data_IF_284919099744
#
_entry.id   IF_284919099744
#
_cell.length_a   1.000
_cell.length_b   1.000
_cell.length_c   1.000
_cell.angle_alpha   90.00
_cell.angle_beta   90.00
_cell.angle_gamma   90.00
#
_symmetry.space_group_name_H-M   'P 1'
#
loop_
_entity.id
_entity.type
_entity.pdbx_description
1 polymer ?
#
# COMPACT_ATOMS: atom_id res chain seq x y z
N UNK A 1 5.78 -23.53 -27.16
CA UNK A 1 6.05 -21.71 -26.43
C UNK A 1 5.71 -21.34 -27.56
N UNK A 2 4.60 -20.14 -26.93
CA UNK A 2 3.84 -19.65 -27.88
C UNK A 2 4.58 -18.05 -28.21
N UNK A 3 4.54 -17.30 -29.35
CA UNK A 3 4.77 -16.13 -29.40
C UNK A 3 3.82 -14.85 -29.11
N UNK A 4 4.37 -13.82 -29.25
CA UNK A 4 3.78 -12.59 -28.89
C UNK A 4 2.17 -12.46 -30.23
N UNK A 5 2.93 -13.05 -31.63
CA UNK A 5 2.28 -12.71 -32.38
C UNK A 5 1.04 -13.79 -32.14
N UNK A 6 1.04 -15.05 -31.64
CA UNK A 6 0.14 -16.33 -31.30
C UNK A 6 -0.67 -15.77 -30.53
N UNK A 7 -0.09 -15.01 -29.21
CA UNK A 7 -0.96 -14.28 -28.30
C UNK A 7 -2.03 -13.33 -28.49
N UNK A 8 -1.25 -12.23 -30.06
CA UNK A 8 -2.04 -11.78 -30.27
C UNK A 8 -3.45 -11.86 -31.13
N UNK A 9 -3.10 -12.97 -32.01
CA UNK A 9 -4.05 -13.67 -32.75
C UNK A 9 -5.37 -14.25 -31.63
N UNK A 10 -5.30 -14.62 -30.51
CA UNK A 10 -6.11 -15.11 -29.36
C UNK A 10 -7.32 -13.86 -29.78
N UNK A 11 -8.52 -14.18 -29.26
CA UNK A 11 -9.44 -13.53 -29.52
C UNK A 11 -9.67 -13.34 -28.16
N UNK A 12 -10.26 -12.38 -27.66
CA UNK A 12 -10.64 -11.95 -26.12
C UNK A 12 -11.27 -12.97 -25.17
N UNK A 13 -12.30 -13.89 -26.16
CA UNK A 13 -12.76 -14.82 -25.28
C UNK A 13 -11.57 -16.33 -25.13
N UNK A 14 -11.14 -16.21 -25.87
CA UNK A 14 -9.89 -17.16 -25.52
C UNK A 14 -8.83 -16.96 -24.73
N UNK A 15 -8.59 -15.56 -24.73
CA UNK A 15 -7.50 -14.99 -23.45
C UNK A 15 -8.16 -15.13 -22.45
N UNK A 16 -9.69 -14.69 -21.66
CA UNK A 16 -10.22 -14.93 -20.61
C UNK A 16 -10.42 -15.83 -20.20
N UNK A 17 -10.78 -17.22 -21.10
CA UNK A 17 -10.82 -18.51 -20.70
C UNK A 17 -9.81 -18.97 -20.29
N UNK A 18 -8.69 -18.70 -20.81
CA UNK A 18 -7.09 -19.18 -20.43
C UNK A 18 -6.52 -18.42 -19.23
N UNK A 19 -7.15 -17.58 -19.11
CA UNK A 19 -6.81 -16.39 -18.00
C UNK A 19 -7.56 -17.30 -16.35
N UNK A 20 -8.97 -16.97 -16.96
CA UNK A 20 -9.83 -18.11 -15.76
C UNK A 20 -9.03 -19.23 -15.70
N UNK A 21 -8.92 -20.22 -16.06
CA UNK A 21 -7.83 -21.35 -16.47
C UNK A 21 -7.08 -21.77 -15.01
N UNK A 22 -6.28 -20.80 -15.50
CA UNK A 22 -5.02 -20.15 -14.88
C UNK A 22 -5.36 -19.95 -13.50
N UNK A 23 -6.10 -18.79 -13.28
CA UNK A 23 -6.61 -18.34 -11.85
C UNK A 23 -7.10 -19.37 -10.98
N UNK A 24 -7.86 -20.69 -11.45
CA UNK A 24 -8.22 -21.54 -10.75
C UNK A 24 -7.37 -22.89 -10.89
N UNK A 25 -6.25 -23.01 -11.59
CA UNK A 25 -4.96 -23.61 -10.62
C UNK A 25 -4.38 -22.98 -10.05
N UNK A 26 -4.38 -22.01 -9.88
CA UNK A 26 -3.61 -21.15 -8.25
C UNK A 26 -4.63 -21.12 -7.78
N UNK A 27 -6.23 -21.02 -7.51
CA UNK A 27 -6.76 -21.17 -6.00
C UNK A 27 -6.82 -23.03 -5.77
N UNK A 28 -7.16 -23.87 -6.40
CA UNK A 28 -6.50 -25.40 -6.12
C UNK A 28 -5.29 -25.04 -5.65
N UNK A 29 -4.33 -24.34 -5.58
CA UNK A 29 -2.74 -24.72 -5.25
C UNK A 29 -2.21 -25.31 -6.29
N UNK A 30 -2.27 -25.88 -7.42
CA UNK A 30 -1.86 -26.64 -8.24
C UNK A 30 -0.63 -26.51 -9.17
N UNK A 31 0.63 -26.43 -8.44
CA UNK A 31 2.13 -26.09 -9.02
C UNK A 31 2.56 -26.68 -10.14
N UNK A 32 1.90 -28.44 -10.09
CA UNK A 32 2.26 -28.49 -11.14
C UNK A 32 1.60 -28.55 -12.50
N UNK A 33 0.14 -28.27 -12.27
CA UNK A 33 -0.78 -27.73 -13.76
C UNK A 33 -0.13 -26.29 -14.30
N UNK A 34 0.09 -25.67 -12.83
CA UNK A 34 0.62 -24.38 -13.35
C UNK A 34 1.56 -24.01 -14.09
N UNK A 35 2.41 -24.85 -13.20
CA UNK A 35 4.10 -25.02 -14.56
C UNK A 35 3.79 -25.73 -15.88
N UNK A 36 3.10 -26.63 -15.97
CA UNK A 36 2.80 -27.37 -17.41
C UNK A 36 1.86 -26.41 -18.19
N UNK A 37 1.14 -25.77 -17.98
CA UNK A 37 0.27 -24.27 -18.77
C UNK A 37 1.34 -23.37 -18.77
N UNK A 38 2.17 -22.64 -17.92
CA UNK A 38 2.93 -21.55 -18.02
C UNK A 38 4.35 -21.32 -18.79
N UNK A 39 4.75 -22.67 -19.05
CA UNK A 39 5.92 -23.03 -19.95
C UNK A 39 5.86 -22.44 -21.03
N UNK A 40 4.42 -22.71 -21.96
CA UNK A 40 4.15 -22.19 -22.93
C UNK A 40 3.72 -21.00 -23.39
N UNK A 41 3.42 -19.67 -21.72
CA UNK A 41 3.45 -18.62 -21.97
C UNK A 41 4.35 -17.67 -21.23
N UNK A 42 5.30 -17.64 -21.98
CA UNK A 42 6.67 -16.96 -21.36
C UNK A 42 6.22 -15.42 -20.58
N UNK A 43 6.64 -14.86 -19.62
CA UNK A 43 5.72 -14.38 -18.46
C UNK A 43 6.36 -12.60 -20.09
N UNK A 44 7.37 -12.78 -20.84
CA UNK A 44 7.79 -11.59 -21.50
C UNK A 44 6.74 -11.58 -22.73
N UNK A 45 6.04 -12.26 -23.03
CA UNK A 45 5.11 -12.59 -23.85
C UNK A 45 3.41 -12.34 -23.58
N UNK A 46 3.56 -13.26 -22.33
CA UNK A 46 2.10 -13.05 -22.16
C UNK A 46 1.31 -12.19 -21.05
N UNK A 47 2.71 -11.56 -20.10
CA UNK A 47 2.71 -10.24 -19.78
C UNK A 47 3.05 -9.21 -20.15
N UNK A 48 3.20 -8.86 -22.07
CA UNK A 48 4.32 -8.41 -22.00
C UNK A 48 3.46 -6.61 -22.01
N UNK A 49 4.99 -6.02 -22.33
CA UNK A 49 4.88 -4.56 -21.82
C UNK A 49 3.33 -3.76 -21.61
N UNK A 50 2.70 -3.96 -19.96
CA UNK A 50 1.66 -3.36 -20.46
C UNK A 50 1.77 -1.83 -20.59
N UNK A 51 1.66 -1.43 -21.88
CA UNK A 51 1.64 -0.05 -22.39
C UNK A 51 0.38 -0.27 -22.63
N UNK A 52 -0.70 0.51 -21.63
CA UNK A 52 -2.02 0.89 -21.57
C UNK A 52 -2.65 1.51 -22.76
N UNK A 53 -1.60 1.83 -23.31
CA UNK A 53 -1.97 2.93 -24.16
C UNK A 53 -2.32 2.19 -25.55
N UNK A 54 -2.36 1.11 -25.80
CA UNK A 54 -2.86 0.51 -26.49
C UNK A 54 -4.34 1.22 -26.84
N UNK A 55 -4.85 1.92 -27.63
CA UNK A 55 -5.79 2.75 -28.28
C UNK A 55 -6.92 1.38 -29.01
N UNK A 56 -6.61 0.72 -29.40
CA UNK A 56 -7.39 -1.05 -30.02
C UNK A 56 -7.54 -1.90 -28.87
N UNK A 57 -7.21 -1.52 -27.49
CA UNK A 57 -7.92 -2.52 -26.28
C UNK A 57 -7.02 -3.75 -26.38
N UNK A 58 -5.76 -3.93 -26.38
CA UNK A 58 -5.32 -5.09 -26.69
C UNK A 58 -4.96 -5.50 -25.56
N UNK A 59 -4.84 -6.05 -24.43
CA UNK A 59 -4.60 -6.63 -22.73
C UNK A 59 -4.00 -7.78 -23.16
N UNK A 60 -2.94 -7.77 -21.97
CA UNK A 60 -1.73 -8.58 -22.10
C UNK A 60 -3.09 -10.16 -21.56
N UNK A 61 -2.43 -11.68 -21.75
CA UNK A 61 -2.48 -12.69 -21.88
C UNK A 61 -2.83 -12.81 -20.43
N UNK A 62 -2.38 -12.30 -19.39
CA UNK A 62 -2.40 -12.25 -17.95
C UNK A 62 -2.24 -11.14 -17.32
N UNK A 63 -3.09 -10.54 -16.31
CA UNK A 63 -2.52 -9.49 -15.28
C UNK A 63 -1.52 -10.47 -14.19
N UNK A 64 -0.26 -9.49 -14.54
CA UNK A 64 0.60 -10.22 -12.92
C UNK A 64 -0.05 -9.90 -11.69
N UNK A 65 -0.90 -8.86 -11.82
CA UNK A 65 -1.65 -8.29 -10.36
C UNK A 65 -2.10 -9.54 -9.85
N UNK A 66 -2.98 -9.58 -10.66
CA UNK A 66 -3.98 -10.54 -10.65
C UNK A 66 -3.29 -12.37 -10.51
N UNK A 67 -2.47 -12.47 -10.87
CA UNK A 67 -1.85 -14.08 -10.65
C UNK A 67 -1.12 -13.88 -9.04
N UNK A 68 -0.97 -12.63 -8.60
CA UNK A 68 0.10 -12.69 -7.46
C UNK A 68 -0.83 -12.49 -6.25
N UNK A 69 -2.06 -11.60 -6.45
CA UNK A 69 -3.23 -11.43 -5.66
C UNK A 69 -3.66 -13.01 -5.62
N UNK A 70 -3.51 -13.54 -6.36
CA UNK A 70 -4.94 -15.44 -6.29
C UNK A 70 -3.97 -15.78 -5.77
N UNK A 71 -2.30 -15.90 -6.04
CA UNK A 71 -1.47 -16.87 -5.31
C UNK A 71 -1.65 -16.66 -3.93
N UNK A 72 -1.58 -15.04 -3.05
CA UNK A 72 -1.44 -15.10 -2.50
C UNK A 72 -2.62 -15.38 -1.34
N UNK A 73 -4.32 -15.38 -1.96
CA UNK A 73 -5.17 -15.99 -1.52
C UNK A 73 -5.08 -17.52 -1.23
N UNK A 74 -4.38 -18.06 -2.09
CA UNK A 74 -4.07 -19.51 -2.19
C UNK A 74 -3.16 -19.67 -1.38
N UNK A 75 -2.15 -19.61 -1.09
CA UNK A 75 -1.15 -19.26 -0.01
C UNK A 75 -1.73 -19.40 1.45
N UNK A 76 -2.43 -18.27 1.17
CA UNK A 76 -3.86 -18.11 3.22
C UNK A 76 -4.24 -19.17 2.95
N UNK A 77 -5.17 -19.56 2.16
CA UNK A 77 -6.06 -21.03 2.41
C UNK A 77 -5.22 -22.60 2.43
N UNK A 78 -4.05 -21.88 2.31
CA UNK A 78 -2.99 -23.55 2.25
C UNK A 78 -2.11 -23.82 3.27
N UNK A 79 -2.45 -22.88 4.63
CA UNK A 79 -1.61 -22.97 5.39
C UNK A 79 0.03 -22.28 5.47
N UNK A 80 -0.23 -21.08 4.46
CA UNK A 80 1.40 -20.45 3.94
C UNK A 80 2.21 -21.27 3.53
N UNK A 81 1.19 -22.10 2.62
CA UNK A 81 2.29 -22.87 1.05
C UNK A 81 2.73 -21.65 0.03
N UNK A 82 3.79 -20.82 0.18
CA UNK A 82 4.77 -20.20 -0.82
C UNK A 82 4.86 -20.54 -1.66
N UNK A 83 4.31 -21.90 -2.48
CA UNK A 83 5.46 -22.59 -3.38
C UNK A 83 4.84 -22.03 -4.58
N UNK A 84 3.57 -21.33 -5.20
CA UNK A 84 2.98 -21.03 -5.79
C UNK A 84 3.64 -20.05 -6.32
N UNK A 85 3.63 -18.69 -5.15
CA UNK A 85 4.19 -17.05 -5.20
C UNK A 85 5.57 -17.41 -5.36
N UNK A 86 6.44 -17.93 -5.04
CA UNK A 86 7.92 -18.49 -4.92
C UNK A 86 8.06 -18.83 -6.41
N UNK A 87 6.90 -19.97 -7.27
CA UNK A 87 7.14 -20.18 -8.82
C UNK A 87 6.87 -19.17 -9.50
N UNK A 88 6.14 -17.95 -9.16
CA UNK A 88 5.76 -16.53 -9.98
C UNK A 88 6.85 -16.21 -9.86
N UNK A 89 7.33 -15.35 -8.96
CA UNK A 89 8.59 -14.75 -8.60
C UNK A 89 9.92 -15.58 -9.05
N UNK A 90 10.48 -16.85 -8.75
CA UNK A 90 11.55 -16.83 -8.96
C UNK A 90 11.82 -17.77 -10.18
N UNK A 91 11.25 -18.58 -10.75
CA UNK A 91 10.89 -19.44 -11.81
C UNK A 91 10.37 -18.70 -13.07
N UNK A 92 9.09 -18.41 -13.21
CA UNK A 92 8.10 -17.50 -14.18
C UNK A 92 8.92 -16.02 -14.31
N UNK A 93 9.42 -15.32 -13.94
CA UNK A 93 9.77 -14.09 -13.37
C UNK A 93 8.74 -12.97 -13.53
N UNK A 94 7.71 -12.93 -12.92
CA UNK A 94 7.22 -11.86 -12.09
C UNK A 94 8.26 -10.99 -11.05
N UNK A 95 8.16 -9.86 -11.65
CA UNK A 95 9.10 -8.40 -10.48
C UNK A 95 8.14 -7.52 -10.03
N UNK A 96 8.05 -7.18 -8.32
CA UNK A 96 7.45 -6.27 -8.10
C UNK A 96 8.60 -4.90 -8.10
N UNK A 97 9.37 -5.12 -8.23
CA UNK A 97 10.84 -3.99 -8.60
C UNK A 97 11.02 -3.62 -10.00
N UNK A 98 10.71 -4.60 -10.98
CA UNK A 98 10.75 -4.25 -12.74
C UNK A 98 9.60 -2.99 -13.03
N UNK A 99 10.16 -1.84 -13.30
CA UNK A 99 8.88 -0.97 -13.60
C UNK A 99 7.98 -1.29 -14.42
N UNK A 100 8.20 -2.13 -15.33
CA UNK A 100 7.80 -2.80 -16.41
C UNK A 100 6.34 -4.01 -16.06
N UNK A 101 6.55 -4.00 -14.40
CA UNK A 101 5.56 -5.23 -13.43
C UNK A 101 5.32 -4.75 -12.77
N UNK A 102 5.74 -3.64 -12.13
CA UNK A 102 5.54 -2.79 -10.83
C UNK A 102 4.19 -2.18 -10.97
N UNK A 103 3.20 -3.14 -10.77
CA UNK A 103 1.69 -2.06 -10.77
C UNK A 103 1.54 -1.01 -9.72
N UNK A 104 2.04 -1.03 -8.49
CA UNK A 104 2.43 -0.06 -7.74
C UNK A 104 2.80 1.45 -8.49
N UNK A 105 2.89 1.48 -9.83
CA UNK A 105 3.50 2.99 -10.22
C UNK A 105 2.91 3.46 -11.85
N UNK A 106 1.41 2.50 -11.64
CA UNK A 106 0.97 2.81 -12.78
C UNK A 106 1.16 4.40 -12.75
N UNK A 107 1.03 4.83 -14.26
CA UNK A 107 0.79 6.35 -14.06
C UNK A 107 -0.75 6.69 -13.46
N UNK A 108 -0.66 7.56 -12.82
CA UNK A 108 -1.97 8.03 -11.97
C UNK A 108 -3.14 8.35 -12.61
N UNK A 109 -2.43 8.87 -14.07
CA UNK A 109 -3.64 9.75 -15.14
C UNK A 109 -4.28 8.77 -15.59
N UNK A 110 -3.76 7.00 -15.85
CA UNK A 110 -4.22 6.33 -16.53
C UNK A 110 -5.42 5.55 -15.10
N UNK A 111 -5.22 5.25 -14.48
CA UNK A 111 -5.94 4.90 -13.21
C UNK A 111 -7.25 5.63 -13.43
N UNK A 112 -6.84 7.00 -13.51
CA UNK A 112 -8.26 7.78 -13.50
C UNK A 112 -9.15 7.50 -14.52
N UNK A 113 -8.38 7.21 -15.53
CA UNK A 113 -9.29 6.94 -17.07
C UNK A 113 -10.10 5.57 -17.07
N UNK A 114 -9.46 4.32 -16.48
CA UNK A 114 -9.65 2.92 -15.96
C UNK A 114 -10.37 3.01 -14.87
N UNK A 115 -10.59 3.99 -13.89
CA UNK A 115 -11.38 4.12 -12.38
C UNK A 115 -13.09 4.41 -13.09
N UNK A 116 -12.79 5.04 -13.36
CA UNK A 116 -14.25 5.68 -14.60
C UNK A 116 -15.16 3.87 -14.66
N UNK A 117 -14.56 3.16 -15.32
CA UNK A 117 -15.13 1.67 -15.53
C UNK A 117 -15.08 0.79 -14.16
N UNK A 118 -14.32 0.96 -13.50
CA UNK A 118 -14.45 -0.06 -12.04
C UNK A 118 -16.01 0.44 -11.50
N UNK A 119 -16.81 0.38 -11.20
CA UNK A 119 -18.22 0.54 -10.47
C UNK A 119 -17.64 -0.03 -8.79
N UNK A 120 -16.54 -0.34 -8.03
CA UNK A 120 -16.38 -0.18 -6.79
C UNK A 120 -15.86 0.60 -6.18
N UNK A 121 -16.25 2.10 -7.28
CA UNK A 121 -15.81 3.34 -6.49
C UNK A 121 -16.92 4.05 -5.71
N UNK A 122 -17.98 3.50 -5.99
CA UNK A 122 -19.20 3.89 -5.69
C UNK A 122 -19.99 3.84 -4.75
N UNK A 123 -19.77 2.60 -3.79
CA UNK A 123 -19.52 1.80 -3.00
C UNK A 123 -18.28 2.53 -1.57
N UNK A 124 -17.35 3.19 -2.12
CA UNK A 124 -16.16 3.44 -1.30
C UNK A 124 -16.27 4.56 -1.12
N UNK A 125 -16.98 5.70 -1.94
CA UNK A 125 -17.19 7.22 -1.42
C UNK A 125 -16.81 7.51 -0.41
N UNK A 126 -16.28 6.89 0.93
CA UNK A 126 -16.27 7.05 1.90
C UNK A 126 -14.17 7.16 2.20
N UNK A 127 -13.79 5.89 1.48
CA UNK A 127 -12.49 5.19 1.30
C UNK A 127 -11.53 5.41 -0.12
N UNK A 128 -11.14 6.74 0.01
CA UNK A 128 -10.64 6.55 -1.37
C UNK A 128 -9.15 6.07 -1.83
N UNK A 129 -8.33 5.23 -0.73
CA UNK A 129 -7.15 4.99 -0.66
C UNK A 129 -7.38 3.24 -1.42
N UNK A 130 -8.42 2.98 -1.40
CA UNK A 130 -8.64 1.62 -1.94
C UNK A 130 -8.20 1.59 -3.38
N UNK A 131 -7.93 2.72 -4.38
CA UNK A 131 -7.75 2.93 -5.70
C UNK A 131 -6.28 3.01 -6.14
N UNK A 132 -5.57 2.53 -5.18
CA UNK A 132 -3.91 2.64 -5.86
C UNK A 132 -3.04 1.76 -5.61
N UNK A 133 -3.56 0.83 -6.55
CA UNK A 133 -2.84 -0.83 -6.99
C UNK A 133 -1.49 -1.01 -5.47
N UNK A 134 -2.21 -0.61 -4.31
CA UNK A 134 -1.50 -1.54 -3.13
C UNK A 134 -1.63 -2.82 -3.29
N UNK A 135 -0.99 -3.71 -4.14
CA UNK A 135 -1.00 -5.23 -3.74
C UNK A 135 -1.41 -5.72 -2.35
N UNK A 136 -0.61 -4.97 -1.70
CA UNK A 136 -0.69 -4.95 -0.05
C UNK A 136 -2.04 -4.99 0.35
N UNK A 137 -2.86 -3.53 0.12
CA UNK A 137 -3.84 -3.20 0.38
C UNK A 137 -5.19 -4.03 0.30
N UNK A 138 -5.05 -4.52 -1.42
CA UNK A 138 -6.13 -5.28 -2.11
C UNK A 138 -5.83 -6.69 -1.06
N UNK A 139 -4.92 -7.38 -0.89
CA UNK A 139 -4.95 -8.32 0.11
C UNK A 139 -5.54 -8.32 0.97
N UNK A 140 -5.03 -7.53 1.98
CA UNK A 140 -5.35 -7.18 3.30
C UNK A 140 -7.42 -7.28 3.60
N UNK A 141 -7.17 -6.23 2.12
CA UNK A 141 -9.12 -5.92 2.11
C UNK A 141 -10.37 -7.20 1.36
N UNK A 142 -9.48 -7.84 1.05
CA UNK A 142 -10.10 -8.76 0.52
C UNK A 142 -10.27 -10.21 0.89
N UNK A 143 -8.89 -10.87 1.65
CA UNK A 143 -8.59 -11.64 2.15
C UNK A 143 -9.49 -12.40 2.95
N UNK A 144 -10.13 -13.49 3.45
CA UNK A 144 -10.78 -13.96 4.07
C UNK A 144 -10.42 -14.26 6.05
N UNK A 145 -9.30 -14.44 5.89
CA UNK A 145 -7.96 -14.25 6.80
C UNK A 145 -6.25 -13.72 6.80
N UNK A 146 -6.29 -12.45 6.20
CA UNK A 146 -5.28 -12.00 6.10
C UNK A 146 -3.99 -11.94 7.23
N UNK A 147 -2.95 -12.23 6.68
CA UNK A 147 -1.78 -12.72 7.27
C UNK A 147 -0.47 -11.90 7.47
N UNK A 148 0.35 -11.40 8.32
CA UNK A 148 1.46 -10.60 8.14
C UNK A 148 2.89 -11.80 7.68
N UNK A 149 2.30 -12.51 7.47
CA UNK A 149 3.80 -13.75 6.87
C UNK A 149 3.75 -13.56 5.27
N UNK A 150 2.12 -13.40 4.89
CA UNK A 150 1.99 -13.07 3.63
C UNK A 150 2.64 -11.42 3.05
N UNK A 151 1.97 -10.45 3.80
CA UNK A 151 2.50 -9.39 3.75
C UNK A 151 4.05 -8.96 3.77
N UNK A 152 4.42 -9.50 5.02
CA UNK A 152 5.92 -9.57 4.73
C UNK A 152 7.08 -10.58 3.54
N UNK A 153 6.55 -11.40 2.99
CA UNK A 153 6.66 -12.26 1.99
C UNK A 153 6.31 -11.10 0.39
N UNK A 154 5.08 -10.76 0.75
CA UNK A 154 5.32 -9.53 -0.61
C UNK A 154 5.92 -7.95 -0.68
N UNK A 155 6.19 -7.61 0.87
CA UNK A 155 6.96 -6.44 1.05
C UNK A 155 8.59 -6.86 0.78
N UNK A 156 9.49 -8.06 1.21
CA UNK A 156 10.80 -8.66 0.63
C UNK A 156 10.49 -8.93 -0.34
N UNK A 157 9.11 -9.30 -1.28
CA UNK A 157 9.60 -9.28 -3.54
C UNK A 157 9.60 -7.46 -3.76
N UNK A 158 8.98 -6.86 -3.15
CA UNK A 158 8.97 -5.40 -3.19
C UNK A 158 8.14 -4.85 -3.39
N UNK A 159 6.76 -4.92 -2.87
CA UNK A 159 5.73 -4.37 -2.47
C UNK A 159 5.68 -3.59 -1.72
N UNK A 160 4.94 -2.46 -1.40
CA UNK A 160 5.21 -1.19 -0.41
C UNK A 160 3.42 -0.62 0.13
N UNK A 161 3.49 -0.25 0.86
CA UNK A 161 2.58 0.66 1.62
C UNK A 161 2.57 2.15 1.43
N UNK A 162 3.84 2.85 0.98
CA UNK A 162 3.78 4.12 0.46
C UNK A 162 2.96 4.48 -0.64
N UNK A 163 1.51 4.32 -0.83
CA UNK A 163 0.82 4.55 -1.91
C UNK A 163 -0.06 5.44 -1.00
N UNK A 164 0.29 6.65 -1.82
CA UNK A 164 -0.85 8.13 -1.33
C UNK A 164 -1.72 8.72 -2.48
N UNK A 165 -2.54 8.96 -1.70
CA UNK A 165 -3.84 9.62 -2.59
C UNK A 165 -3.66 11.07 -2.71
N UNK A 166 -3.17 11.49 -3.93
CA UNK A 166 -3.20 12.76 -4.25
C UNK A 166 -4.85 13.80 -4.19
N UNK A 167 -5.80 13.19 -4.63
CA UNK A 167 -6.81 13.59 -4.08
C UNK A 167 -7.06 14.13 -2.99
N UNK A 168 -6.43 13.56 -1.98
CA UNK A 168 -7.19 13.55 -0.16
C UNK A 168 -5.30 13.94 0.54
N UNK A 169 -5.12 14.73 0.22
CA UNK A 169 -3.94 15.09 0.84
C UNK A 169 -3.08 14.04 0.93
N UNK A 170 -2.86 13.47 -0.09
CA UNK A 170 -1.44 12.22 0.46
C UNK A 170 -1.56 11.61 1.79
N UNK A 171 -2.43 11.44 1.65
CA UNK A 171 -2.92 10.03 2.77
C UNK A 171 -2.94 8.65 2.21
N UNK A 172 -1.98 8.06 2.81
CA UNK A 172 -2.21 6.27 2.81
C UNK A 172 -3.63 5.95 3.64
N UNK A 173 -4.21 4.30 2.72
CA UNK A 173 -5.29 3.71 3.55
C UNK A 173 -5.03 3.84 4.77
N UNK A 174 -4.19 3.27 5.16
CA UNK A 174 -3.47 3.81 6.74
C UNK A 174 -3.59 4.56 7.68
N UNK A 175 -3.70 5.91 6.80
CA UNK A 175 -4.02 7.38 7.94
C UNK A 175 -5.48 7.13 7.86
N UNK A 176 -6.32 6.77 7.35
CA UNK A 176 -7.83 6.70 7.35
C UNK A 176 -8.03 5.80 8.16
N UNK A 177 -7.55 4.21 8.29
CA UNK A 177 -7.53 3.62 9.82
C UNK A 177 -7.29 3.58 10.83
N UNK A 178 -6.48 4.79 10.99
CA UNK A 178 -6.12 5.24 12.12
C UNK A 178 -6.79 6.26 12.56
N UNK A 179 -7.73 6.85 11.42
CA UNK A 179 -8.54 7.91 11.80
C UNK A 179 -9.98 7.41 12.58
N UNK A 180 -10.24 5.75 11.31
CA UNK A 180 -11.55 5.03 11.87
C UNK A 180 -11.15 4.40 12.91
N UNK A 181 -10.51 4.04 13.70
CA UNK A 181 -9.88 3.23 14.97
C UNK A 181 -9.95 2.15 14.19
N UNK A 182 -9.39 1.64 13.15
CA UNK A 182 -9.66 0.44 12.61
C UNK A 182 -8.37 -0.04 13.13
N UNK A 183 -8.33 -1.04 14.48
CA UNK A 183 -6.40 -1.19 15.36
C UNK A 183 -6.05 -2.36 14.12
N UNK A 184 -6.85 -3.00 14.09
CA UNK A 184 -6.82 -4.56 13.93
C UNK A 184 -5.85 -4.57 12.32
N UNK A 185 -6.69 -3.85 11.43
CA UNK A 185 -5.67 -3.93 9.98
C UNK A 185 -4.39 -2.79 10.00
N UNK A 186 -4.88 -1.65 10.59
CA UNK A 186 -3.05 -0.74 11.20
C UNK A 186 -1.99 -2.15 12.02
N UNK A 187 -2.49 -3.08 13.00
CA UNK A 187 -1.57 -4.06 13.71
C UNK A 187 -0.95 -5.00 12.66
N UNK A 188 -1.71 -5.57 11.46
CA UNK A 188 -1.58 -6.52 10.51
C UNK A 188 -0.41 -5.85 9.65
N UNK A 189 -0.85 -4.78 9.05
CA UNK A 189 0.01 -4.34 8.15
C UNK A 189 1.41 -3.76 9.04
N UNK A 190 1.26 -2.94 9.75
CA UNK A 190 3.10 -2.61 10.83
C UNK A 190 3.57 -3.87 10.94
N UNK A 191 2.92 -5.20 11.80
CA UNK A 191 3.66 -6.36 11.66
C UNK A 191 4.02 -6.84 10.78
N UNK A 192 3.36 -6.52 9.23
CA UNK A 192 3.37 -6.93 7.81
C UNK A 192 4.64 -6.19 7.66
N UNK A 193 5.18 -5.14 8.23
CA UNK A 193 6.43 -4.47 7.94
C UNK A 193 6.17 -3.08 7.46
N UNK A 194 5.25 -2.38 7.14
CA UNK A 194 4.59 -0.88 7.56
C UNK A 194 5.41 -0.20 8.34
N UNK A 195 5.79 1.13 7.86
CA UNK A 195 6.31 2.21 8.92
C UNK A 195 5.27 2.83 9.73
N UNK A 196 5.72 2.29 10.98
CA UNK A 196 4.32 3.16 12.31
C UNK A 196 4.59 4.72 12.42
N UNK A 197 5.47 4.95 11.96
CA UNK A 197 5.43 6.60 11.69
C UNK A 197 5.25 7.14 10.15
N UNK A 198 4.53 6.45 9.35
CA UNK A 198 4.02 6.41 7.75
C UNK A 198 3.87 7.83 8.06
N UNK A 199 4.20 8.68 6.98
CA UNK A 199 3.32 10.27 6.86
C UNK A 199 2.65 10.65 5.76
N UNK A 200 1.53 11.35 5.89
CA UNK A 200 1.08 11.99 4.55
C UNK A 200 2.53 12.70 3.59
N UNK A 201 2.18 12.55 2.16
CA UNK A 201 2.76 13.13 1.15
C UNK A 201 2.15 14.66 1.20
N UNK A 202 2.27 15.40 1.95
CA UNK A 202 1.69 16.48 1.47
C UNK A 202 2.46 17.51 -0.10
N UNK A 203 2.42 18.51 -0.14
CA UNK A 203 3.35 18.85 -1.26
C UNK A 203 4.69 19.21 -0.43
N UNK A 204 5.52 18.96 -1.19
CA UNK A 204 6.84 19.15 -0.14
C UNK A 204 7.18 20.51 0.60
N UNK A 205 6.19 21.81 0.07
CA UNK A 205 5.97 23.47 0.69
C UNK A 205 5.15 23.18 2.00
N UNK A 206 4.30 21.71 1.78
CA UNK A 206 3.50 21.75 2.64
C UNK A 206 4.13 21.63 4.27
N UNK A 207 3.78 22.37 5.10
CA UNK A 207 4.08 22.34 6.56
C UNK A 207 3.27 21.66 7.39
N UNK A 208 2.89 20.13 6.93
CA UNK A 208 1.73 19.37 7.37
C UNK A 208 1.83 17.90 6.99
N UNK A 209 2.93 17.48 7.53
CA UNK A 209 3.70 16.02 7.28
C UNK A 209 2.50 15.03 8.67
N UNK A 210 1.56 14.78 8.64
CA UNK A 210 0.89 14.30 9.79
C UNK A 210 1.23 12.57 9.26
N UNK A 211 1.47 12.48 10.84
CA UNK A 211 1.86 10.97 10.68
C UNK A 211 0.57 10.16 11.31
N UNK A 212 0.51 8.88 11.20
CA UNK A 212 -0.88 8.00 11.74
C UNK A 212 -0.97 7.90 13.30
N UNK A 213 -0.14 8.06 13.60
CA UNK A 213 -0.94 8.98 15.30
C UNK A 213 -1.08 10.14 15.24
N UNK A 214 -0.70 11.06 14.52
CA UNK A 214 -1.77 12.24 14.53
C UNK A 214 -2.92 12.31 13.79
N UNK A 215 -3.11 11.32 13.10
CA UNK A 215 -4.32 11.11 12.66
C UNK A 215 -5.25 10.39 13.91
N UNK A 216 -4.57 9.43 14.27
CA UNK A 216 -4.85 8.56 15.40
C UNK A 216 -6.21 9.72 16.74
N UNK A 217 -4.88 10.50 17.13
CA UNK A 217 -5.33 11.55 18.17
C UNK A 217 -5.93 12.60 17.41
N UNK A 218 -6.70 12.61 16.53
CA UNK A 218 -7.18 13.88 16.39
C UNK A 218 -9.22 13.04 16.63
N UNK A 219 -9.18 12.25 16.82
CA UNK A 219 -10.58 11.13 16.98
C UNK A 219 -10.29 11.20 18.75
N UNK A 220 -11.35 11.48 19.27
CA UNK A 220 -11.29 10.86 21.15
C UNK A 220 -11.84 9.48 21.03
N UNK A 221 -12.60 8.85 20.40
CA UNK A 221 -12.69 7.53 20.27
C UNK A 221 -11.61 6.39 19.87
N UNK A 222 -10.84 6.87 19.47
CA UNK A 222 -9.52 6.12 18.79
C UNK A 222 -8.32 5.83 19.08
N UNK A 223 -8.69 6.03 20.20
CA UNK A 223 -8.13 5.37 21.70
C UNK A 223 -7.05 4.22 21.86
N UNK A 224 -8.18 3.34 21.03
CA UNK A 224 -7.33 1.70 20.57
C UNK A 224 -6.21 2.06 19.90
N UNK A 225 -6.23 2.66 18.44
CA UNK A 225 -5.75 2.68 17.63
C UNK A 225 -4.67 3.63 18.25
N UNK A 226 -4.50 4.67 18.91
CA UNK A 226 -3.37 5.37 19.77
C UNK A 226 -2.54 4.41 20.81
N UNK A 227 -3.33 4.03 21.66
CA UNK A 227 -2.40 3.09 21.96
C UNK A 227 -1.60 1.95 21.66
N UNK A 228 -2.05 1.37 20.20
CA UNK A 228 -1.71 0.07 19.70
C UNK A 228 -0.11 0.97 18.66
N UNK A 229 -0.57 2.41 18.14
CA UNK A 229 1.01 2.67 17.45
C UNK A 229 1.59 3.39 18.53
N UNK A 230 1.54 3.41 19.98
CA UNK A 230 2.86 3.71 20.82
C UNK A 230 3.24 2.77 21.45
N UNK A 231 2.17 1.32 21.24
CA UNK A 231 2.91 0.28 21.81
C UNK A 231 3.85 -0.25 20.29
N UNK A 232 3.38 0.08 19.12
CA UNK A 232 4.63 -0.29 17.95
C UNK A 232 5.24 0.58 18.06
N UNK A 233 5.62 1.25 18.85
CA UNK A 233 6.83 2.71 18.69
C UNK A 233 6.39 3.49 17.86
N UNK A 234 5.24 3.88 17.70
CA UNK A 234 5.21 5.34 17.19
C UNK A 234 6.12 6.56 17.97
N UNK A 235 6.60 7.58 17.29
CA UNK A 235 7.11 8.45 17.39
C UNK A 235 6.48 9.36 18.27
N UNK A 236 5.93 9.33 19.10
CA UNK A 236 4.84 10.31 20.14
C UNK A 236 5.46 12.00 20.04
N UNK A 237 6.58 12.01 20.02
CA UNK A 237 7.23 13.24 19.30
C UNK A 237 7.15 13.91 18.01
N UNK A 238 6.79 13.43 17.26
CA UNK A 238 7.05 13.66 15.96
C UNK A 238 7.22 15.22 15.44
N UNK A 239 8.16 16.15 15.25
CA UNK A 239 8.06 17.51 14.84
C UNK A 239 7.29 17.41 13.91
N UNK A 240 5.90 18.87 14.14
CA UNK A 240 4.95 19.29 13.66
C UNK A 240 4.68 20.45 14.03
N UNK A 241 4.11 21.53 13.76
CA UNK A 241 3.28 22.82 13.40
C UNK A 241 2.79 22.87 14.93
N UNK A 242 2.29 21.27 15.25
CA UNK A 242 1.18 20.98 16.50
C UNK A 242 1.56 19.79 16.77
N UNK A 243 2.26 19.24 17.72
CA UNK A 243 2.39 18.38 18.00
C UNK A 243 1.18 17.29 18.24
N UNK A 244 1.49 15.83 18.33
CA UNK A 244 0.33 14.81 18.78
C UNK A 244 -0.87 15.18 19.71
N UNK A 245 0.27 15.84 20.69
CA UNK A 245 -0.40 15.97 22.52
C UNK A 245 -1.00 17.31 22.18
N UNK A 246 -0.55 17.73 21.39
CA UNK A 246 -1.65 19.10 21.74
C UNK A 246 -3.34 19.10 20.30
N UNK A 247 -2.77 17.81 19.58
CA UNK A 247 -3.63 17.76 18.74
C UNK A 247 -5.31 16.73 19.01
N UNK A 248 -4.31 16.23 20.49
CA UNK A 248 -5.37 15.00 21.23
C UNK A 248 -6.65 15.27 21.35
N UNK A 249 -7.54 15.07 21.03
CA UNK A 249 -8.89 15.02 21.08
C UNK A 249 -8.79 13.49 22.59
N UNK A 250 -9.85 14.09 23.48
CA UNK A 250 -10.09 13.26 24.32
C UNK A 250 -9.41 13.15 25.37
N UNK A 251 -9.92 12.76 26.48
CA UNK A 251 -8.74 12.50 27.76
C UNK A 251 -7.50 11.19 27.99
N UNK A 252 -8.78 10.36 27.08
CA UNK A 252 -8.00 9.13 26.86
C UNK A 252 -6.76 9.11 26.08
N UNK A 253 -6.53 9.40 24.75
CA UNK A 253 -5.57 10.00 23.52
C UNK A 253 -4.82 10.56 24.78
N UNK A 254 -4.98 11.87 25.17
CA UNK A 254 -3.86 12.85 26.35
C UNK A 254 -3.06 12.16 27.35
N UNK A 255 -3.74 11.06 27.58
CA UNK A 255 -3.40 10.29 28.77
C UNK A 255 -2.08 9.29 28.34
N UNK A 256 -2.71 8.63 27.13
CA UNK A 256 -1.88 7.70 26.80
C UNK A 256 -0.53 8.27 26.18
N UNK A 257 -0.61 9.67 25.93
CA UNK A 257 0.48 10.37 24.78
C UNK A 257 1.18 10.77 26.14
N UNK A 258 0.89 11.22 27.27
CA UNK A 258 1.86 11.95 28.55
C UNK A 258 2.12 10.49 29.30
N UNK A 259 1.84 9.40 29.34
CA UNK A 259 2.31 8.18 30.32
C UNK A 259 3.84 8.02 28.89
N UNK A 260 3.26 7.75 27.80
CA UNK A 260 3.97 7.69 26.58
C UNK A 260 5.92 9.14 26.60
N UNK A 261 5.17 9.83 27.29
CA UNK A 261 6.25 11.28 27.09
C UNK A 261 6.15 11.85 26.18
N UNK A 262 5.23 12.40 25.86
CA UNK A 262 4.79 13.12 24.70
C UNK A 262 5.04 14.74 25.66
N UNK A 263 5.50 15.24 24.31
CA UNK A 263 5.55 16.47 24.37
C UNK A 263 4.43 17.62 23.85
N UNK A 264 4.24 19.02 24.32
CA UNK A 264 3.28 19.74 23.57
C UNK A 264 4.43 20.58 22.74
N UNK A 265 3.89 21.01 21.24
CA UNK A 265 4.52 22.10 20.53
C UNK A 265 5.58 22.85 21.13
N UNK A 266 4.84 23.68 22.13
CA UNK A 266 6.04 24.90 22.58
C UNK A 266 7.11 24.32 23.56
N UNK A 267 7.07 22.78 24.04
CA UNK A 267 8.10 22.19 24.74
C UNK A 267 8.93 21.58 23.43
N UNK A 268 8.79 20.96 22.91
CA UNK A 268 9.06 20.61 21.67
C UNK A 268 10.52 21.63 20.70
N UNK A 269 9.60 22.38 20.74
CA UNK A 269 10.38 23.83 19.78
C UNK A 269 11.51 24.65 21.02
N UNK A 270 10.97 24.53 21.79
CA UNK A 270 11.68 25.08 22.86
C UNK A 270 13.08 23.85 22.90
N UNK A 271 12.70 22.87 22.87
CA UNK A 271 14.02 21.49 22.86
C UNK A 271 14.71 21.62 21.99
N UNK A 272 13.99 21.87 20.78
CA UNK A 272 15.07 21.74 19.34
C UNK A 272 14.86 22.93 18.54
N UNK A 273 14.86 24.31 19.60
CA UNK A 273 15.04 25.62 18.71
C UNK A 273 14.39 25.47 17.46
N UNK A 274 13.31 25.24 17.49
CA UNK A 274 12.23 25.23 16.12
C UNK A 274 11.71 26.89 16.05
N UNK A 275 11.67 27.30 14.88
CA UNK A 275 10.89 29.03 14.83
C UNK A 275 9.92 28.36 13.79
N UNK A 276 9.49 28.06 13.92
CA UNK A 276 7.84 28.13 12.59
C UNK A 276 7.67 28.81 11.74
N UNK A 277 7.31 30.45 12.25
CA UNK A 277 7.21 31.66 11.95
C UNK A 277 8.35 32.73 11.60
N UNK A 278 10.00 31.62 11.36
CA UNK A 278 10.89 32.43 10.87
C UNK A 278 11.03 32.61 9.10
N UNK A 279 11.13 33.64 8.62
CA UNK A 279 11.87 34.16 6.98
C UNK A 279 13.09 33.30 6.80
N UNK A 280 13.43 33.33 7.79
CA UNK A 280 14.85 32.35 7.83
C UNK A 280 13.90 30.43 7.34
N UNK A 281 13.14 30.17 7.72
CA UNK A 281 12.75 28.82 7.27
C UNK A 281 12.33 28.31 6.34
N UNK A 282 12.39 29.53 5.40
CA UNK A 282 12.27 29.62 3.75
C UNK A 282 13.48 29.56 3.06
N UNK A 283 14.51 29.70 3.72
CA UNK A 283 15.97 29.92 2.75
C UNK A 283 16.63 28.71 3.42
N UNK A 284 16.53 27.66 4.23
CA UNK A 284 17.29 26.90 4.23
C UNK A 284 16.62 25.17 4.10
N UNK A 285 16.70 24.98 2.84
CA UNK A 285 16.39 23.30 2.74
C UNK A 285 17.25 22.34 3.72
N UNK A 286 18.31 22.62 3.86
CA UNK A 286 18.81 22.05 5.16
C UNK A 286 18.08 22.00 6.55
N UNK A 287 17.48 22.82 6.93
CA UNK A 287 16.50 22.76 8.00
C UNK A 287 15.64 21.20 8.05
N UNK A 288 14.77 21.26 7.08
CA UNK A 288 13.79 20.47 6.78
C UNK A 288 14.30 19.30 7.15
N UNK A 289 15.19 18.92 6.22
CA UNK A 289 16.38 17.62 6.23
C UNK A 289 16.39 17.21 7.30
N UNK A 290 16.97 18.11 8.43
CA UNK A 290 17.69 18.00 9.77
C UNK A 290 16.57 17.40 10.43
N UNK A 291 15.43 18.13 10.62
CA UNK A 291 14.63 17.92 11.96
C UNK A 291 13.35 17.06 11.67
N UNK A 292 12.84 17.16 9.84
CA UNK A 292 11.88 15.79 9.46
C UNK A 292 12.33 14.38 9.50
N UNK A 293 13.58 14.30 9.62
CA UNK A 293 14.75 12.51 9.93
C UNK A 293 14.76 12.51 11.65
N UNK A 294 14.32 13.41 12.43
CA UNK A 294 14.65 12.86 13.73
C UNK A 294 13.33 12.47 14.46
#
# INVERSE_FOLDING_TARGET
>A
MKTLEDIKAMSYQEKDELEDLVLEIIDNNDLVKLKDILKDYPVKISCYELNIKDEDGDFPLFDPFNLIIRAAHACEDNNNDFSILDYLFDEYGLSLKDPKYNFAFHDMKHIKEANDKYILMKEVEDDPCIYQNALIYDYILNADNPNSQIIKYLVNRGAKFEVHDEGYSGRTPMHFWARRNNYQLLELAIKGGANVDMQTLLDPKSEYNETLLFEAVSEPETYRVTQLLIELGANVNFITPTSPLDNAKGSRNKKLLKDAGAMTSAQLDKKYNIYWDSEECEKDESYMEKYCKL
#
